data_IF_423034824440
#
_entry.id   IF_423034824440
#
_cell.length_a   1.000
_cell.length_b   1.000
_cell.length_c   1.000
_cell.angle_alpha   90.00
_cell.angle_beta   90.00
_cell.angle_gamma   90.00
#
_symmetry.space_group_name_H-M   'P 1'
#
loop_
_entity.id
_entity.type
_entity.pdbx_description
1 polymer ?
#
# COMPACT_ATOMS: atom_id res chain seq x y z
N UNK A 1 -41.54 -16.25 -9.98
CA UNK A 1 -40.75 -16.99 -8.90
C UNK A 1 -40.15 -17.85 -9.29
N UNK A 2 -38.55 -16.62 -9.48
CA UNK A 2 -37.56 -16.91 -9.18
C UNK A 2 -36.52 -15.53 -8.86
N UNK A 3 -36.32 -15.67 -7.35
CA UNK A 3 -35.62 -14.11 -6.83
C UNK A 3 -34.43 -14.12 -7.50
N UNK A 4 -34.33 -12.60 -7.70
CA UNK A 4 -33.19 -11.73 -8.22
C UNK A 4 -32.46 -11.95 -6.62
N UNK A 5 -30.81 -12.05 -6.62
CA UNK A 5 -30.66 -12.06 -5.26
C UNK A 5 -30.10 -10.34 -5.46
N UNK A 6 -30.90 -10.14 -3.98
CA UNK A 6 -30.29 -8.69 -3.42
C UNK A 6 -28.83 -8.81 -3.13
N UNK A 7 -28.46 -8.18 -3.58
CA UNK A 7 -26.54 -8.08 -3.42
C UNK A 7 -26.74 -7.06 -2.03
N UNK A 8 -26.25 -6.86 -1.09
CA UNK A 8 -26.28 -5.92 -0.33
C UNK A 8 -25.59 -4.47 -0.85
N UNK A 9 -26.66 -3.25 -0.94
CA UNK A 9 -26.22 -2.23 -1.06
C UNK A 9 -25.18 -1.66 -0.60
N UNK A 10 -23.87 -2.00 -0.83
CA UNK A 10 -22.76 -1.04 0.27
C UNK A 10 -22.92 0.67 0.43
N UNK A 11 -23.08 0.69 1.43
CA UNK A 11 -23.44 2.26 1.65
C UNK A 11 -22.47 2.75 1.01
N UNK A 12 -23.19 3.30 -0.43
CA UNK A 12 -22.55 4.15 -1.20
C UNK A 12 -23.02 5.50 -0.47
N UNK A 13 -21.93 7.06 -0.60
CA UNK A 13 -22.34 8.07 -0.12
C UNK A 13 -22.48 8.82 -0.85
N UNK A 14 -23.20 8.21 -2.26
CA UNK A 14 -23.89 9.09 -3.16
C UNK A 14 -25.18 9.10 -2.89
N UNK A 15 -25.74 10.25 -2.03
CA UNK A 15 -27.34 10.06 -2.02
C UNK A 15 -27.96 10.71 -3.27
N UNK A 16 -28.47 9.48 -4.32
CA UNK A 16 -29.42 9.56 -5.15
C UNK A 16 -30.60 10.02 -4.20
N UNK A 17 -31.14 11.42 -4.89
CA UNK A 17 -32.51 11.77 -4.29
C UNK A 17 -32.82 11.56 -5.84
N UNK A 18 -34.11 10.70 -5.98
CA UNK A 18 -35.14 10.49 -6.95
C UNK A 18 -36.15 11.78 -6.86
N UNK A 19 -36.13 12.82 -7.70
CA UNK A 19 -37.12 13.61 -7.50
C UNK A 19 -38.16 13.59 -8.72
N UNK A 20 -39.36 13.54 -8.62
CA UNK A 20 -40.62 13.30 -9.36
C UNK A 20 -40.49 14.91 -10.42
N UNK A 21 -40.56 14.70 -11.60
CA UNK A 21 -40.77 15.87 -12.72
C UNK A 21 -42.35 15.97 -12.94
N UNK A 22 -42.84 17.24 -13.27
CA UNK A 22 -43.98 17.48 -13.45
C UNK A 22 -45.05 17.12 -14.68
N UNK A 23 -44.56 16.47 -15.49
CA UNK A 23 -44.89 15.26 -16.75
C UNK A 23 -44.80 14.37 -16.39
N UNK A 24 -45.70 12.89 -17.05
CA UNK A 24 -45.59 11.51 -16.92
C UNK A 24 -44.86 11.29 -18.07
N UNK A 25 -43.69 10.55 -17.08
CA UNK A 25 -41.99 9.63 -17.58
C UNK A 25 -41.05 10.59 -17.36
N UNK A 26 -40.76 11.65 -16.42
CA UNK A 26 -40.07 12.68 -16.27
C UNK A 26 -39.03 12.19 -14.93
N UNK A 27 -38.71 10.91 -14.82
CA UNK A 27 -37.63 10.70 -13.20
C UNK A 27 -36.18 11.15 -13.63
N UNK A 28 -35.52 12.12 -12.91
CA UNK A 28 -34.55 12.06 -12.62
C UNK A 28 -33.90 11.95 -11.74
N UNK A 29 -32.40 11.48 -11.57
CA UNK A 29 -31.73 11.48 -10.18
C UNK A 29 -30.69 12.38 -10.10
N UNK A 30 -31.18 12.79 -9.17
CA UNK A 30 -29.89 13.99 -8.88
C UNK A 30 -28.92 13.34 -7.95
N UNK A 31 -27.84 13.02 -8.12
CA UNK A 31 -26.48 12.66 -7.50
C UNK A 31 -25.87 13.62 -6.84
N UNK A 32 -26.37 14.04 -5.82
CA UNK A 32 -25.64 14.96 -4.57
C UNK A 32 -24.32 14.66 -4.37
N UNK A 33 -22.98 15.09 -4.98
CA UNK A 33 -21.82 15.09 -4.72
C UNK A 33 -21.61 15.44 -3.28
N UNK A 34 -21.14 15.02 -1.76
CA UNK A 34 -20.72 16.15 -0.60
C UNK A 34 -19.78 16.93 -1.21
N UNK A 35 -19.72 18.44 -1.57
CA UNK A 35 -18.88 19.11 -1.97
C UNK A 35 -18.37 19.53 -0.86
N UNK A 36 -16.67 19.27 -1.19
CA UNK A 36 -15.49 19.55 -0.23
C UNK A 36 -15.33 17.88 0.35
N UNK A 37 -15.48 17.32 0.39
CA UNK A 37 -14.83 15.89 0.72
C UNK A 37 -13.99 14.82 0.69
N UNK A 38 -13.35 16.12 -0.41
CA UNK A 38 -12.06 15.12 -1.13
C UNK A 38 -11.79 13.84 -1.68
N UNK A 39 -12.82 12.95 -2.01
CA UNK A 39 -13.15 11.78 -1.72
C UNK A 39 -13.29 11.64 -3.52
N UNK A 40 -12.48 11.33 -4.19
CA UNK A 40 -12.73 11.08 -5.86
C UNK A 40 -13.16 9.77 -6.07
N UNK A 41 -14.81 9.14 -6.78
CA UNK A 41 -15.06 8.38 -6.81
C UNK A 41 -15.64 7.97 -8.31
N UNK A 42 -15.93 6.86 -8.72
CA UNK A 42 -15.94 6.56 -9.81
C UNK A 42 -16.33 4.56 -9.46
N UNK A 43 -18.13 4.12 -9.98
CA UNK A 43 -18.37 3.09 -10.15
C UNK A 43 -18.44 2.40 -9.06
N UNK A 44 -18.40 3.16 -7.79
CA UNK A 44 -19.09 2.38 -6.27
C UNK A 44 -17.13 2.29 -5.66
N UNK A 45 -16.04 2.43 -6.15
CA UNK A 45 -15.17 3.00 -5.49
C UNK A 45 -14.74 4.36 -4.92
N UNK A 46 -14.68 4.58 -3.92
CA UNK A 46 -14.23 6.14 -3.10
C UNK A 46 -12.91 6.30 -2.92
N UNK A 47 -11.51 7.00 -3.77
CA UNK A 47 -10.79 7.30 -3.24
C UNK A 47 -10.71 8.56 -2.50
N UNK A 48 -9.66 8.20 -1.08
CA UNK A 48 -9.05 9.48 -0.30
C UNK A 48 -7.92 10.40 -1.23
N UNK A 49 -8.53 11.52 -1.32
CA UNK A 49 -7.55 12.38 -2.11
C UNK A 49 -6.65 13.13 -1.17
N UNK A 50 -5.53 13.50 -1.60
CA UNK A 50 -4.72 14.61 -0.36
C UNK A 50 -5.43 15.21 0.40
N UNK A 51 -6.68 15.75 -0.10
CA UNK A 51 -7.05 17.13 0.80
C UNK A 51 -8.15 16.14 2.01
N UNK A 52 -8.23 14.87 2.19
CA UNK A 52 -8.45 14.31 3.45
C UNK A 52 -7.77 14.01 4.44
N UNK A 53 -6.50 14.02 3.76
CA UNK A 53 -5.11 13.25 4.59
C UNK A 53 -4.52 14.68 4.95
N UNK A 54 -5.09 15.38 4.91
CA UNK A 54 -4.42 17.59 4.97
C UNK A 54 -4.73 17.62 7.10
N UNK A 55 -3.57 17.24 7.85
CA UNK A 55 -3.84 17.19 9.18
C UNK A 55 -4.69 18.79 9.21
N UNK A 56 -6.18 18.45 9.82
CA UNK A 56 -6.41 19.61 10.57
C UNK A 56 -5.87 20.48 11.63
N UNK A 57 -4.92 21.41 11.27
CA UNK A 57 -4.30 21.73 12.65
C UNK A 57 -2.73 22.55 12.16
N UNK A 58 -2.30 23.56 12.88
CA UNK A 58 -0.68 24.27 12.74
C UNK A 58 0.22 23.37 13.07
N UNK A 59 -0.29 22.30 14.71
CA UNK A 59 0.83 21.50 14.52
C UNK A 59 1.05 20.21 13.54
N UNK A 60 0.08 19.65 12.81
CA UNK A 60 -0.19 18.78 11.73
C UNK A 60 0.51 18.89 10.69
N UNK A 61 0.17 20.13 9.99
CA UNK A 61 0.59 21.06 8.68
C UNK A 61 2.58 20.65 9.22
N UNK A 62 3.09 21.71 10.07
CA UNK A 62 4.48 21.27 10.42
C UNK A 62 4.93 20.00 10.71
N UNK A 63 4.34 19.28 11.28
CA UNK A 63 4.96 17.72 11.23
C UNK A 63 4.68 17.16 9.95
N UNK A 64 4.34 17.75 9.24
CA UNK A 64 3.92 17.26 7.78
C UNK A 64 4.74 18.14 6.91
N UNK A 65 5.30 18.62 6.89
CA UNK A 65 6.41 20.17 6.04
C UNK A 65 7.35 18.82 6.49
N UNK A 66 8.07 18.61 8.07
CA UNK A 66 9.17 17.81 8.19
C UNK A 66 9.36 17.03 7.95
N UNK A 67 8.00 15.84 7.23
CA UNK A 67 8.12 14.78 7.39
C UNK A 67 8.13 14.35 5.51
N UNK A 68 7.79 16.02 4.87
CA UNK A 68 7.99 15.59 3.73
C UNK A 68 9.40 16.37 3.50
N UNK A 69 10.32 17.39 3.52
CA UNK A 69 11.59 17.65 3.81
C UNK A 69 12.62 16.15 4.09
N UNK A 70 12.30 15.53 5.15
CA UNK A 70 12.85 14.28 5.61
C UNK A 70 12.79 13.16 5.05
N UNK A 71 11.59 12.84 4.27
CA UNK A 71 11.16 11.56 3.63
C UNK A 71 10.87 11.66 2.10
N UNK A 72 10.56 12.77 2.17
CA UNK A 72 9.78 13.31 0.56
C UNK A 72 8.19 13.25 0.82
N UNK A 73 7.43 13.47 -0.79
CA UNK A 73 6.73 13.73 -1.63
C UNK A 73 5.85 12.02 -0.98
N UNK A 74 4.58 12.11 -0.33
CA UNK A 74 3.64 11.23 -0.60
C UNK A 74 3.11 11.02 -1.49
N UNK A 75 3.17 9.93 -1.98
CA UNK A 75 2.84 8.87 -3.68
C UNK A 75 1.72 8.04 -2.99
N UNK A 76 0.81 8.61 -3.97
CA UNK A 76 -0.48 8.06 -4.09
C UNK A 76 -0.49 6.78 -4.85
N UNK A 77 -0.68 5.92 -3.92
CA UNK A 77 -0.98 4.12 -4.16
C UNK A 77 -0.93 3.94 -5.20
N UNK A 78 -2.20 4.38 -6.06
CA UNK A 78 -2.40 4.24 -7.55
C UNK A 78 -0.98 5.20 -8.38
N UNK A 79 -0.24 5.62 -7.70
CA UNK A 79 0.84 5.41 -8.96
C UNK A 79 2.58 5.07 -8.38
N UNK A 80 2.22 4.69 -7.37
CA UNK A 80 3.35 4.22 -6.85
C UNK A 80 3.76 2.90 -7.50
N UNK A 81 2.74 2.17 -8.22
CA UNK A 81 3.41 0.95 -9.07
C UNK A 81 4.27 1.48 -10.43
N UNK A 82 4.15 2.85 -11.06
CA UNK A 82 4.64 2.93 -12.33
C UNK A 82 5.53 3.78 -11.70
N UNK A 83 6.05 4.48 -10.52
CA UNK A 83 7.34 5.27 -9.95
C UNK A 83 8.37 4.17 -9.85
N UNK A 84 9.85 4.51 -10.92
CA UNK A 84 10.64 3.64 -10.65
C UNK A 84 11.45 4.32 -9.55
N UNK A 85 11.94 3.52 -8.36
CA UNK A 85 13.07 3.99 -7.53
C UNK A 85 14.43 4.13 -8.75
N UNK A 86 14.76 5.68 -8.32
CA UNK A 86 16.03 5.72 -9.09
C UNK A 86 17.23 4.95 -8.02
N UNK A 87 18.16 5.14 -8.82
CA UNK A 87 19.62 4.68 -7.89
C UNK A 87 20.19 5.14 -6.58
N UNK A 88 19.28 6.73 -6.43
CA UNK A 88 20.22 6.82 -4.95
C UNK A 88 19.22 6.22 -4.21
N UNK A 89 17.60 6.11 -4.50
CA UNK A 89 17.17 6.13 -3.34
C UNK A 89 17.02 4.74 -3.17
N UNK A 90 17.35 3.58 -4.54
CA UNK A 90 17.17 2.16 -4.51
C UNK A 90 18.55 1.30 -3.92
N UNK A 91 19.46 2.70 -4.14
CA UNK A 91 20.72 1.92 -3.32
C UNK A 91 20.66 1.52 -1.90
N UNK A 92 20.09 2.57 -1.15
CA UNK A 92 20.51 2.49 0.55
C UNK A 92 19.34 1.13 0.62
N UNK A 93 18.29 1.24 0.09
CA UNK A 93 16.57 -0.05 0.22
C UNK A 93 17.22 -1.28 0.07
N UNK A 94 18.30 -1.34 -1.14
CA UNK A 94 18.67 -2.51 -1.83
C UNK A 94 19.90 -3.24 -0.58
N UNK A 95 20.75 -2.04 0.25
CA UNK A 95 21.93 -2.50 0.72
C UNK A 95 21.77 -2.76 2.18
N UNK A 96 19.78 -2.20 2.40
CA UNK A 96 19.88 -2.40 3.80
C UNK A 96 19.03 -4.01 4.44
N UNK A 97 18.52 -4.00 3.35
CA UNK A 97 17.96 -5.26 2.91
C UNK A 97 18.85 -6.84 2.60
N UNK A 98 20.08 -6.60 1.94
CA UNK A 98 20.75 -7.24 2.37
C UNK A 98 22.24 -7.32 3.31
N UNK A 99 22.38 -6.34 3.86
CA UNK A 99 22.89 -6.11 5.46
C UNK A 99 21.89 -6.98 5.98
N UNK A 100 20.70 -7.01 6.48
CA UNK A 100 19.88 -7.88 6.99
C UNK A 100 19.78 -9.41 6.54
N UNK A 101 19.55 -9.43 5.48
CA UNK A 101 19.43 -11.12 5.51
C UNK A 101 20.82 -11.77 4.95
N UNK A 102 22.06 -11.26 4.71
CA UNK A 102 23.45 -11.89 5.40
C UNK A 102 23.58 -11.98 6.36
N UNK A 103 23.57 -11.08 7.27
CA UNK A 103 23.68 -11.17 9.13
C UNK A 103 22.64 -12.24 9.20
N UNK A 104 21.42 -12.60 9.44
CA UNK A 104 20.78 -13.08 10.36
C UNK A 104 20.58 -14.79 9.23
N UNK A 105 20.49 -14.76 8.13
CA UNK A 105 20.79 -15.84 7.54
C UNK A 105 21.91 -16.64 7.71
N UNK A 106 23.31 -15.93 7.85
CA UNK A 106 24.50 -17.03 8.09
C UNK A 106 24.14 -17.05 9.70
N UNK A 107 23.57 -16.31 10.76
CA UNK A 107 23.39 -16.46 12.04
C UNK A 107 22.72 -17.94 11.98
N UNK A 108 21.41 -17.79 11.75
CA UNK A 108 20.56 -18.71 11.46
C UNK A 108 21.01 -19.98 11.31
N UNK A 109 22.05 -20.22 10.01
CA UNK A 109 22.43 -21.33 9.97
C UNK A 109 23.46 -21.87 10.34
N UNK A 110 24.45 -21.13 11.14
CA UNK A 110 25.60 -21.92 12.37
C UNK A 110 24.56 -22.02 13.44
N UNK A 111 23.55 -21.42 13.63
CA UNK A 111 22.72 -21.70 15.22
C UNK A 111 22.19 -23.25 14.62
N UNK A 112 21.27 -23.20 13.27
CA UNK A 112 21.03 -25.02 13.23
C UNK A 112 21.74 -25.70 13.19
N UNK A 113 23.07 -25.50 12.64
CA UNK A 113 24.54 -26.21 12.48
C UNK A 113 24.91 -26.87 13.98
N UNK A 114 24.74 -25.63 14.85
CA UNK A 114 25.35 -25.89 16.20
C UNK A 114 24.36 -26.49 16.96
N UNK A 115 23.19 -26.55 16.28
CA UNK A 115 22.22 -27.50 17.84
C UNK A 115 22.26 -29.00 16.90
N UNK A 116 22.64 -28.83 15.50
CA UNK A 116 22.99 -29.94 14.95
C UNK A 116 24.05 -31.42 15.55
N UNK A 117 25.04 -30.33 16.00
CA UNK A 117 26.38 -31.18 16.51
C UNK A 117 27.74 -30.01 16.17
N UNK A 118 28.62 -29.95 16.96
CA UNK A 118 30.03 -29.05 16.28
C UNK A 118 30.60 -29.52 15.12
N UNK A 119 29.96 -30.98 14.78
CA UNK A 119 30.72 -31.54 13.74
C UNK A 119 29.73 -30.62 12.61
N UNK A 120 28.56 -30.54 12.35
CA UNK A 120 27.77 -30.21 11.41
C UNK A 120 28.63 -28.56 10.94
N UNK A 121 28.86 -27.94 11.79
CA UNK A 121 29.81 -26.79 11.54
C UNK A 121 30.28 -26.36 10.47
N UNK A 122 31.34 -27.88 10.11
CA UNK A 122 31.82 -28.52 9.00
C UNK A 122 31.09 -28.34 7.60
N UNK A 123 29.95 -27.92 7.78
CA UNK A 123 29.22 -27.84 6.56
C UNK A 123 28.78 -26.77 6.10
N UNK A 124 29.45 -25.72 7.04
CA UNK A 124 29.25 -24.28 6.50
C UNK A 124 29.45 -24.14 4.73
N UNK A 125 31.15 -24.20 4.83
CA UNK A 125 31.18 -23.87 3.47
C UNK A 125 31.33 -24.62 2.35
N UNK A 126 30.79 -26.17 2.74
CA UNK A 126 29.72 -26.89 1.40
C UNK A 126 28.70 -26.17 1.13
N UNK A 127 27.69 -25.66 2.03
CA UNK A 127 26.27 -25.01 2.03
C UNK A 127 26.90 -23.75 1.31
N UNK A 128 27.65 -22.84 1.79
CA UNK A 128 27.70 -21.23 0.92
C UNK A 128 28.09 -21.76 -0.50
N UNK A 129 28.90 -22.73 -0.85
CA UNK A 129 29.04 -23.15 -2.14
C UNK A 129 27.50 -23.53 -2.87
N UNK A 130 27.11 -24.51 -2.75
CA UNK A 130 25.83 -24.63 -2.75
C UNK A 130 25.00 -23.99 -3.39
N UNK A 131 24.52 -22.86 -1.97
CA UNK A 131 23.98 -21.65 -2.44
C UNK A 131 23.86 -20.59 -3.81
N UNK A 132 25.59 -20.29 -3.46
CA UNK A 132 26.89 -19.58 -4.85
C UNK A 132 26.49 -20.64 -6.25
N UNK A 133 26.06 -21.28 -6.12
CA UNK A 133 26.10 -22.17 -7.15
C UNK A 133 24.69 -22.15 -7.82
N UNK A 134 23.94 -22.42 -6.70
CA UNK A 134 22.14 -21.95 -7.16
C UNK A 134 21.78 -20.62 -7.66
N UNK A 135 23.01 -19.84 -7.19
CA UNK A 135 22.29 -18.40 -7.16
C UNK A 135 22.97 -17.72 -8.86
N UNK A 136 24.22 -18.26 -9.21
CA UNK A 136 25.01 -18.42 -10.46
C UNK A 136 24.34 -18.45 -11.88
#
# INVERSE_FOLDING_TARGET
MSGEEERPESPSLERRVTQAGRHVGDRYVRIVRPIGSGLRGHGGRYVATEQTMASTGRVGRAWNRTLRFLIGKRLETEAEAEERVSVATGLPILASDNISSSAYATEEAMRVLALAGVGALALTMPIAIAVVFVLA
#
